data_IF_856678206887
#
_entry.id   IF_856678206887
#
_cell.length_a   1.000
_cell.length_b   1.000
_cell.length_c   1.000
_cell.angle_alpha   90.00
_cell.angle_beta   90.00
_cell.angle_gamma   90.00
#
_symmetry.space_group_name_H-M   'P 1'
#
loop_
_entity.id
_entity.type
_entity.pdbx_description
1 polymer ?
#
# COMPACT_ATOMS: atom_id res chain seq x y z
N UNK A 1 17.96 35.32 46.25
CA UNK A 1 16.93 34.34 46.88
C UNK A 1 16.42 33.92 45.32
N UNK A 2 16.89 32.46 45.02
CA UNK A 2 16.24 31.38 43.90
C UNK A 2 15.35 31.97 42.45
N UNK A 3 15.54 31.38 41.55
CA UNK A 3 15.15 31.41 40.05
C UNK A 3 13.75 30.56 40.27
N UNK A 4 13.15 31.34 39.40
CA UNK A 4 11.65 30.06 38.05
C UNK A 4 11.81 29.97 36.79
N UNK A 5 12.69 29.12 36.76
CA UNK A 5 12.86 27.85 35.41
C UNK A 5 11.14 28.00 34.99
N UNK A 6 10.46 28.34 33.99
CA UNK A 6 9.74 27.63 33.35
C UNK A 6 9.99 27.39 31.99
N UNK A 7 11.43 26.49 31.65
CA UNK A 7 11.43 25.79 30.21
C UNK A 7 10.16 24.99 29.81
N UNK A 8 9.36 25.32 29.00
CA UNK A 8 8.08 25.02 28.81
C UNK A 8 7.97 25.05 27.14
N UNK A 9 8.65 23.83 25.60
CA UNK A 9 9.01 23.61 25.13
C UNK A 9 8.00 23.27 23.94
N UNK A 10 7.29 24.89 23.40
CA UNK A 10 6.16 24.65 22.64
C UNK A 10 7.17 23.82 21.41
N UNK A 11 7.01 22.65 21.44
CA UNK A 11 7.67 22.22 20.00
C UNK A 11 6.57 21.03 19.92
N UNK A 12 5.69 20.77 19.06
CA UNK A 12 4.17 19.80 19.39
C UNK A 12 3.40 19.79 18.09
N UNK A 13 3.93 20.79 16.71
CA UNK A 13 2.52 20.84 16.09
C UNK A 13 3.41 20.81 14.46
N UNK A 14 4.33 19.68 14.35
CA UNK A 14 4.82 19.81 13.29
C UNK A 14 3.27 18.68 12.36
N UNK A 15 2.93 18.98 11.50
CA UNK A 15 2.29 18.87 10.34
C UNK A 15 2.39 17.21 10.25
N UNK A 16 1.45 16.88 10.53
CA UNK A 16 0.63 15.28 9.63
C UNK A 16 -0.18 15.58 8.59
N UNK A 17 -0.07 16.38 7.38
CA UNK A 17 -1.11 16.09 6.76
C UNK A 17 -0.60 15.28 5.46
N UNK A 18 -0.93 14.10 6.20
CA UNK A 18 -1.14 12.54 5.40
C UNK A 18 -2.20 11.80 5.63
N UNK A 19 -2.84 11.97 4.86
CA UNK A 19 -3.81 10.87 3.99
C UNK A 19 -5.49 10.18 5.13
N UNK A 20 -6.26 10.90 4.91
CA UNK A 20 -7.63 10.38 4.93
C UNK A 20 -8.76 10.65 4.29
N UNK A 21 -9.06 10.18 3.36
CA UNK A 21 -10.29 10.67 2.40
C UNK A 21 -11.19 11.26 3.08
N UNK A 22 -11.61 12.47 2.87
CA UNK A 22 -13.29 12.95 3.78
C UNK A 22 -14.72 12.47 3.00
N UNK A 23 -14.37 11.51 1.87
CA UNK A 23 -15.22 10.57 1.22
C UNK A 23 -15.88 9.41 2.09
N UNK A 24 -15.63 9.31 3.58
CA UNK A 24 -16.87 8.37 4.21
C UNK A 24 -17.88 9.23 4.96
N UNK A 25 -18.30 10.23 5.28
CA UNK A 25 -19.65 10.71 5.49
C UNK A 25 -20.73 10.95 4.31
N UNK A 26 -21.46 9.57 3.70
CA UNK A 26 -22.47 10.03 3.21
C UNK A 26 -23.52 11.67 3.22
N UNK A 27 -23.11 12.05 4.40
CA UNK A 27 -23.64 13.38 4.67
C UNK A 27 -23.02 13.92 3.92
N UNK A 28 -21.82 14.47 3.98
CA UNK A 28 -20.60 15.34 3.46
C UNK A 28 -20.98 15.43 2.03
N UNK A 29 -20.86 14.40 1.18
CA UNK A 29 -20.62 13.86 -0.09
C UNK A 29 -22.03 14.60 -0.51
N UNK A 30 -23.44 14.31 -0.42
CA UNK A 30 -24.67 14.52 -0.24
C UNK A 30 -24.68 16.17 -0.51
N UNK A 31 -24.05 17.27 0.59
CA UNK A 31 -23.80 18.29 0.20
C UNK A 31 -22.68 19.24 -0.52
N UNK A 32 -21.56 18.08 -1.38
CA UNK A 32 -21.12 18.44 -1.80
C UNK A 32 -21.33 18.39 -3.52
N UNK A 33 -22.91 17.31 -3.68
CA UNK A 33 -23.56 17.16 -4.86
C UNK A 33 -24.26 18.25 -4.64
N UNK A 34 -25.30 18.76 -3.64
CA UNK A 34 -25.46 20.12 -3.91
C UNK A 34 -25.60 21.25 -4.19
N UNK A 35 -24.08 20.92 -3.45
CA UNK A 35 -23.38 22.73 -3.91
C UNK A 35 -23.20 22.59 -5.13
N UNK A 36 -22.52 21.84 -5.76
CA UNK A 36 -22.83 21.44 -7.61
C UNK A 36 -23.53 22.00 -8.00
N UNK A 37 -24.76 21.07 -8.09
CA UNK A 37 -26.06 20.82 -8.85
C UNK A 37 -26.70 22.49 -8.41
N UNK A 38 -26.24 23.25 -7.05
CA UNK A 38 -26.79 24.74 -6.95
C UNK A 38 -25.98 25.56 -7.65
N UNK A 39 -24.95 25.89 -7.41
CA UNK A 39 -23.69 25.76 -8.84
C UNK A 39 -23.60 26.24 -10.02
N UNK A 40 -24.18 24.76 -10.52
CA UNK A 40 -24.90 25.18 -12.36
C UNK A 40 -26.13 25.41 -12.12
N UNK A 41 -26.33 26.53 -11.50
CA UNK A 41 -28.21 26.35 -11.36
C UNK A 41 -29.36 25.96 -11.37
N UNK A 42 -29.23 24.56 -11.23
CA UNK A 42 -30.33 23.92 -10.33
C UNK A 42 -30.88 24.85 -9.27
N UNK A 43 -32.06 25.00 -9.60
CA UNK A 43 -33.12 25.52 -8.26
C UNK A 43 -33.32 24.10 -7.54
N UNK A 44 -33.18 24.34 -6.00
CA UNK A 44 -33.74 23.04 -5.02
C UNK A 44 -34.89 22.47 -5.38
N UNK A 45 -35.47 21.49 -4.80
CA UNK A 45 -36.47 20.95 -4.86
C UNK A 45 -37.66 21.31 -6.11
N UNK A 46 -37.18 21.31 -7.44
CA UNK A 46 -37.41 20.50 -8.75
C UNK A 46 -36.73 19.49 -9.20
N UNK A 47 -37.47 18.72 -10.33
CA UNK A 47 -36.94 17.80 -11.09
C UNK A 47 -35.70 17.68 -11.69
N UNK A 48 -35.17 19.12 -12.36
CA UNK A 48 -33.68 19.22 -12.83
C UNK A 48 -33.00 19.33 -11.82
N UNK A 49 -33.26 19.34 -10.38
CA UNK A 49 -31.81 19.66 -9.54
C UNK A 49 -32.23 17.82 -8.82
N UNK A 50 -33.46 17.33 -9.10
CA UNK A 50 -33.23 15.59 -8.47
C UNK A 50 -32.51 14.92 -9.74
N UNK A 51 -32.72 15.26 -10.66
CA UNK A 51 -31.83 15.04 -12.19
C UNK A 51 -30.48 14.83 -12.08
N UNK A 52 -29.82 16.20 -12.09
CA UNK A 52 -28.59 16.87 -11.83
C UNK A 52 -28.23 15.86 -10.41
N UNK A 53 -28.40 15.71 -9.05
CA UNK A 53 -27.82 14.85 -8.04
C UNK A 53 -28.00 13.55 -7.89
N UNK A 54 -28.92 12.87 -8.89
CA UNK A 54 -28.60 11.75 -9.25
C UNK A 54 -28.08 11.04 -10.05
N UNK A 55 -27.68 11.96 -11.52
CA UNK A 55 -26.37 11.95 -12.04
C UNK A 55 -25.27 11.99 -11.42
N UNK A 56 -25.17 12.89 -10.64
CA UNK A 56 -23.51 13.48 -9.71
C UNK A 56 -23.35 11.71 -8.79
N UNK A 57 -24.53 11.13 -8.25
CA UNK A 57 -24.26 9.77 -7.72
C UNK A 57 -24.05 9.11 -8.91
N UNK A 58 -24.65 8.35 -9.83
CA UNK A 58 -24.22 7.50 -10.95
C UNK A 58 -22.68 7.90 -11.18
N UNK A 59 -22.18 9.03 -11.67
CA UNK A 59 -20.60 9.13 -11.45
C UNK A 59 -19.76 8.76 -10.15
N UNK A 60 -20.58 9.14 -9.03
CA UNK A 60 -19.51 8.69 -8.13
C UNK A 60 -19.45 7.25 -8.09
N UNK A 61 -20.79 6.53 -7.79
CA UNK A 61 -20.53 4.93 -8.18
C UNK A 61 -19.68 4.62 -8.92
N UNK A 62 -19.86 4.96 -10.71
CA UNK A 62 -18.63 4.75 -11.57
C UNK A 62 -17.56 4.69 -10.94
N UNK A 63 -16.85 5.74 -10.59
CA UNK A 63 -15.52 6.23 -10.20
C UNK A 63 -15.20 5.43 -8.88
N UNK A 64 -16.18 4.85 -7.94
CA UNK A 64 -15.73 3.90 -7.08
C UNK A 64 -15.52 2.49 -7.25
N UNK A 65 -16.45 1.96 -8.42
CA UNK A 65 -16.25 0.65 -9.26
C UNK A 65 -15.09 0.56 -9.85
N UNK A 66 -14.56 1.68 -10.48
CA UNK A 66 -13.13 2.05 -11.53
C UNK A 66 -12.27 1.67 -10.46
N UNK A 67 -12.01 2.92 -9.37
CA UNK A 67 -10.58 2.33 -8.49
C UNK A 67 -11.21 1.01 -7.58
N UNK A 68 -12.21 0.17 -7.26
CA UNK A 68 -12.24 -1.04 -7.34
C UNK A 68 -11.50 -1.95 -8.11
N UNK A 69 -12.00 -1.43 -9.04
CA UNK A 69 -11.41 -2.80 -10.01
C UNK A 69 -9.71 -2.51 -10.63
N UNK A 70 -9.48 -1.41 -10.54
CA UNK A 70 -7.90 -1.13 -10.46
C UNK A 70 -7.25 -1.15 -9.18
N UNK A 71 -7.30 -1.02 -8.37
CA UNK A 71 -6.91 -1.92 -7.22
C UNK A 71 -7.03 -3.26 -6.74
N UNK A 72 -8.03 -4.08 -7.69
CA UNK A 72 -7.65 -5.48 -7.60
C UNK A 72 -7.26 -5.79 -8.52
N UNK A 73 -6.99 -5.23 -9.68
CA UNK A 73 -5.82 -5.68 -10.78
C UNK A 73 -4.16 -5.62 -10.13
N UNK A 74 -4.10 -4.33 -9.40
CA UNK A 74 -2.64 -4.03 -8.74
C UNK A 74 -2.54 -5.19 -7.65
N UNK A 75 -3.07 -5.55 -6.61
CA UNK A 75 -3.02 -7.05 -5.47
C UNK A 75 -3.34 -7.72 -6.29
N UNK A 76 -3.64 -8.57 -7.49
CA UNK A 76 -3.70 -9.82 -8.62
C UNK A 76 -1.87 -9.23 -8.68
N UNK A 77 -1.46 -8.59 -9.45
CA UNK A 77 0.06 -8.29 -10.04
C UNK A 77 0.89 -8.35 -8.74
N UNK A 78 0.80 -7.94 -8.18
CA UNK A 78 1.80 -7.88 -6.82
C UNK A 78 1.82 -9.36 -6.15
N UNK A 79 0.57 -9.94 -6.37
CA UNK A 79 0.60 -11.43 -5.80
C UNK A 79 1.00 -12.41 -6.74
N UNK A 80 0.97 -12.16 -8.13
CA UNK A 80 1.85 -12.82 -9.06
C UNK A 80 3.41 -12.68 -8.61
N UNK A 81 3.77 -11.27 -8.73
CA UNK A 81 5.20 -10.82 -8.64
C UNK A 81 5.84 -11.86 -6.72
N UNK A 82 5.01 -11.98 -6.17
CA UNK A 82 5.30 -12.34 -4.74
C UNK A 82 5.34 -14.02 -5.10
N UNK A 83 4.33 -14.68 -5.95
CA UNK A 83 4.76 -15.90 -6.06
C UNK A 83 5.94 -16.22 -7.05
N UNK A 84 6.29 -15.24 -7.86
CA UNK A 84 7.30 -15.85 -8.52
C UNK A 84 8.58 -15.46 -7.82
N UNK A 85 8.64 -14.33 -6.69
CA UNK A 85 9.92 -14.10 -5.98
C UNK A 85 10.06 -15.60 -5.24
N UNK A 86 8.81 -16.15 -4.62
CA UNK A 86 9.02 -16.80 -3.45
C UNK A 86 9.09 -18.33 -4.48
N UNK A 87 8.94 -18.67 -5.71
CA UNK A 87 9.04 -19.78 -6.11
C UNK A 87 11.00 -20.04 -6.43
N UNK A 88 11.57 -18.42 -6.84
CA UNK A 88 13.04 -18.14 -7.52
C UNK A 88 13.39 -18.63 -5.83
N UNK A 89 13.42 -17.90 -5.23
CA UNK A 89 14.03 -18.34 -3.78
C UNK A 89 13.84 -19.94 -2.99
N UNK A 90 12.95 -20.66 -3.20
CA UNK A 90 12.88 -22.21 -3.00
C UNK A 90 13.73 -22.52 -4.21
N UNK A 91 13.93 -22.26 -5.51
CA UNK A 91 14.77 -23.26 -6.41
C UNK A 91 16.24 -22.80 -5.49
N UNK A 92 16.67 -21.20 -5.53
CA UNK A 92 17.96 -21.01 -4.99
C UNK A 92 18.07 -21.62 -3.19
N UNK A 93 17.41 -22.05 -2.82
CA UNK A 93 18.06 -23.08 -1.28
C UNK A 93 17.65 -23.77 -1.69
N UNK A 94 16.64 -24.83 -2.49
CA UNK A 94 17.03 -26.62 -2.87
C UNK A 94 18.35 -26.48 -4.08
N UNK A 95 19.33 -25.58 -5.10
CA UNK A 95 20.54 -25.22 -5.49
C UNK A 95 21.72 -25.21 -4.84
N UNK A 96 21.16 -24.28 -3.46
CA UNK A 96 22.25 -23.91 -2.53
C UNK A 96 22.56 -25.50 -1.70
N UNK A 97 21.86 -26.26 -1.01
CA UNK A 97 21.69 -27.23 -0.44
C UNK A 97 22.53 -28.96 -1.21
N UNK A 98 21.89 -28.60 -2.82
CA UNK A 98 22.65 -29.89 -3.63
C UNK A 98 24.19 -29.33 -3.95
N UNK A 99 24.42 -28.27 -3.48
CA UNK A 99 26.20 -28.03 -3.77
C UNK A 99 26.38 -27.79 -2.18
N UNK A 100 26.08 -28.07 -1.16
CA UNK A 100 26.36 -28.74 0.05
C UNK A 100 27.97 -29.43 -0.34
N UNK A 101 28.84 -29.31 0.00
CA UNK A 101 30.19 -29.84 0.40
C UNK A 101 30.70 -29.80 -1.18
N UNK A 102 30.59 -28.80 -2.50
CA UNK A 102 31.20 -29.00 -3.55
C UNK A 102 32.14 -27.34 -2.97
N UNK A 103 33.26 -27.55 -2.87
CA UNK A 103 34.02 -26.42 -2.55
C UNK A 103 34.10 -25.96 -3.61
N UNK A 104 34.04 -25.95 -5.14
CA UNK A 104 34.13 -24.80 -5.76
C UNK A 104 32.76 -23.87 -5.69
N UNK A 105 32.48 -23.85 -4.96
CA UNK A 105 30.69 -22.61 -4.90
C UNK A 105 30.94 -21.99 -3.41
N UNK A 106 31.45 -20.70 -3.42
CA UNK A 106 31.29 -20.16 -1.96
C UNK A 106 30.09 -20.71 -1.17
N UNK A 107 30.55 -20.10 -0.05
CA UNK A 107 29.52 -20.32 1.14
C UNK A 107 28.90 -19.14 1.10
N UNK A 108 27.31 -19.58 1.07
CA UNK A 108 25.86 -18.33 1.06
C UNK A 108 26.19 -17.51 2.89
N UNK A 109 26.25 -16.34 2.28
CA UNK A 109 25.49 -15.44 3.25
C UNK A 109 25.15 -14.12 3.23
N UNK A 110 24.31 -13.41 4.29
CA UNK A 110 23.42 -12.50 4.02
C UNK A 110 23.58 -11.46 2.93
N UNK A 111 25.02 -11.30 2.21
CA UNK A 111 24.91 -10.45 1.10
C UNK A 111 25.39 -11.72 -0.33
N UNK A 112 24.72 -12.60 -0.32
CA UNK A 112 24.99 -13.55 -1.59
C UNK A 112 23.62 -12.98 -2.56
N UNK A 113 23.71 -13.36 -3.82
CA UNK A 113 22.74 -12.80 -4.41
C UNK A 113 21.56 -13.89 -4.60
N UNK A 114 20.43 -13.12 -4.10
CA UNK A 114 19.02 -14.14 -4.08
C UNK A 114 19.19 -14.77 -2.47
N UNK A 115 20.10 -14.38 -1.68
CA UNK A 115 20.24 -14.61 -0.59
C UNK A 115 18.97 -14.90 0.17
N UNK A 116 19.03 -15.77 1.24
CA UNK A 116 17.85 -16.04 1.94
C UNK A 116 18.25 -16.68 3.28
N UNK A 117 17.52 -16.82 4.26
CA UNK A 117 18.33 -17.84 5.26
C UNK A 117 16.73 -18.80 5.31
N UNK A 118 17.11 -19.94 5.35
CA UNK A 118 16.47 -21.15 5.95
C UNK A 118 16.43 -21.26 7.57
N UNK A 119 15.42 -20.62 8.46
CA UNK A 119 14.91 -20.48 9.65
C UNK A 119 14.90 -21.85 9.97
N UNK A 120 14.75 -22.73 9.81
CA UNK A 120 15.07 -23.94 10.25
C UNK A 120 16.00 -24.85 10.77
N UNK A 121 16.80 -24.37 9.16
CA UNK A 121 18.19 -25.15 9.35
C UNK A 121 19.57 -24.38 10.07
N UNK A 122 19.01 -22.87 10.20
CA UNK A 122 20.26 -21.71 10.21
C UNK A 122 21.02 -21.70 9.46
N UNK A 123 20.94 -22.08 8.16
CA UNK A 123 21.50 -21.96 6.97
C UNK A 123 21.15 -20.67 5.87
N UNK A 124 22.25 -20.13 5.15
CA UNK A 124 22.43 -19.25 4.27
C UNK A 124 22.20 -20.38 3.06
N UNK A 125 21.61 -19.53 1.91
CA UNK A 125 20.89 -20.33 0.32
C UNK A 125 21.37 -19.06 -0.53
N UNK A 126 21.40 -19.23 -1.95
CA UNK A 126 21.15 -18.14 -2.56
C UNK A 126 21.96 -18.67 -4.04
N UNK A 127 21.63 -18.16 -5.58
CA UNK A 127 21.78 -18.37 -6.59
C UNK A 127 22.92 -19.33 -7.18
N UNK A 128 24.19 -18.46 -6.38
CA UNK A 128 25.60 -19.31 -6.49
C UNK A 128 26.61 -19.38 -5.80
N UNK A 129 26.02 -19.89 -4.95
CA UNK A 129 26.80 -20.01 -3.54
C UNK A 129 26.05 -21.67 -3.30
N UNK A 130 26.96 -22.38 -2.29
CA UNK A 130 26.51 -23.58 -1.37
C UNK A 130 26.15 -22.98 0.27
N UNK A 131 25.13 -24.05 0.64
CA UNK A 131 24.71 -23.98 1.55
C UNK A 131 25.59 -24.46 2.58
N UNK A 132 26.27 -23.99 4.13
CA UNK A 132 27.42 -24.50 4.78
C UNK A 132 26.51 -24.84 6.42
#
# INVERSE_FOLDING_TARGET
>A
MRPVVLTGLVLGSLMLVGCVSTTSNPEALKERHRQQCTEFGFEPDTDGFANCMMEQWGRAEDREAEDRRRTNEIIRENNRRAAQADALKSQNKQMSFMRAGNASFPVCNAASPGAGLDVTSGKWYGNSCRAY
#
